data_IF_068404983810
#
_entry.id   IF_068404983810
#
_cell.length_a   1.000
_cell.length_b   1.000
_cell.length_c   1.000
_cell.angle_alpha   90.00
_cell.angle_beta   90.00
_cell.angle_gamma   90.00
#
_symmetry.space_group_name_H-M   'P 1'
#
loop_
_entity.id
_entity.type
_entity.pdbx_description
1 polymer ?
#
# COMPACT_ATOMS: atom_id res chain seq x y z
N UNK A 1 17.60 5.09 -0.23
CA UNK A 1 18.34 4.37 0.53
C UNK A 1 18.36 2.41 -0.40
N UNK A 2 18.18 2.67 -1.63
CA UNK A 2 18.01 1.38 -1.68
C UNK A 2 19.58 1.21 -2.62
N UNK A 3 19.83 3.06 -3.47
CA UNK A 3 21.02 2.56 -3.86
C UNK A 3 22.52 2.13 -4.12
N UNK A 4 22.85 1.43 -2.95
CA UNK A 4 24.26 0.83 -2.44
C UNK A 4 23.56 -0.75 -3.24
N UNK A 5 22.56 -1.06 -2.74
CA UNK A 5 22.56 -2.39 -2.84
C UNK A 5 22.09 -2.70 -4.35
N UNK A 6 21.61 -1.99 -5.40
CA UNK A 6 21.37 -1.29 -6.93
C UNK A 6 23.10 -1.33 -7.47
N UNK A 7 23.84 -0.65 -6.60
CA UNK A 7 25.27 -0.93 -7.09
C UNK A 7 25.83 -2.08 -7.10
N UNK A 8 25.62 -2.82 -5.98
CA UNK A 8 26.43 -3.93 -5.55
C UNK A 8 25.42 -5.16 -6.69
N UNK A 9 24.59 -5.12 -6.83
CA UNK A 9 23.73 -6.11 -8.12
C UNK A 9 24.39 -5.81 -9.60
N UNK A 10 24.62 -4.50 -10.05
CA UNK A 10 25.32 -4.13 -11.17
C UNK A 10 26.78 -4.78 -11.43
N UNK A 11 27.24 -4.62 -10.00
CA UNK A 11 28.71 -5.35 -10.30
C UNK A 11 29.13 -6.40 -10.20
N UNK A 12 27.93 -7.78 -9.45
CA UNK A 12 27.83 -9.58 -9.25
C UNK A 12 26.17 -9.55 -8.74
N UNK A 13 26.20 -10.72 -9.07
CA UNK A 13 24.79 -11.51 -8.86
C UNK A 13 25.05 -11.23 -6.87
N UNK A 14 23.91 -10.73 -6.49
CA UNK A 14 23.56 -10.48 -4.83
C UNK A 14 22.97 -12.19 -4.01
N UNK A 15 24.04 -11.79 -3.42
CA UNK A 15 24.01 -13.17 -1.89
C UNK A 15 23.05 -12.36 -0.82
N UNK A 16 22.58 -13.86 0.05
CA UNK A 16 22.27 -13.69 0.85
C UNK A 16 22.58 -12.63 1.90
N UNK A 17 23.54 -12.60 2.15
CA UNK A 17 24.22 -11.72 3.17
C UNK A 17 24.23 -10.49 2.62
N UNK A 18 24.16 -9.77 1.32
CA UNK A 18 23.82 -8.41 0.70
C UNK A 18 22.78 -7.59 1.18
N UNK A 19 21.79 -8.65 1.44
CA UNK A 19 20.06 -8.14 2.01
C UNK A 19 20.58 -7.66 3.15
N UNK A 20 19.44 -6.16 3.01
CA UNK A 20 18.76 -5.83 4.68
C UNK A 20 18.28 -6.88 5.11
N UNK A 21 18.09 -6.99 6.49
CA UNK A 21 17.46 -7.84 7.77
C UNK A 21 15.92 -6.93 7.35
N UNK A 22 15.13 -7.94 7.70
CA UNK A 22 13.95 -7.15 7.50
C UNK A 22 13.85 -6.13 8.95
N UNK A 23 12.56 -4.99 8.71
CA UNK A 23 12.13 -4.38 9.88
C UNK A 23 11.78 -4.76 10.80
N UNK A 24 12.31 -4.99 12.31
CA UNK A 24 11.16 -5.37 13.40
C UNK A 24 9.59 -5.23 13.51
N UNK A 25 9.44 -4.45 12.66
CA UNK A 25 7.98 -4.30 12.46
C UNK A 25 7.39 -4.85 11.32
N UNK A 26 8.30 -5.93 10.19
CA UNK A 26 7.65 -6.11 9.22
C UNK A 26 8.07 -8.34 9.71
N UNK A 27 8.40 -8.73 10.95
CA UNK A 27 8.72 -9.76 11.45
C UNK A 27 8.06 -10.40 11.43
N UNK A 28 7.72 -11.70 10.97
CA UNK A 28 6.63 -12.90 11.11
C UNK A 28 6.11 -13.10 12.47
N UNK A 29 7.28 -13.57 13.18
CA UNK A 29 6.53 -12.74 14.13
C UNK A 29 5.52 -12.29 14.83
N UNK A 30 5.82 -11.22 14.82
CA UNK A 30 5.18 -10.25 15.40
C UNK A 30 3.62 -10.21 14.82
N UNK A 31 3.73 -9.63 13.33
CA UNK A 31 2.70 -9.80 12.49
C UNK A 31 1.41 -10.96 12.62
N UNK A 32 2.06 -12.14 12.79
CA UNK A 32 1.43 -13.35 13.47
C UNK A 32 0.70 -13.24 14.47
N UNK A 33 1.74 -13.08 15.74
CA UNK A 33 1.09 -12.83 16.62
C UNK A 33 -0.12 -11.67 17.18
N UNK A 34 0.20 -10.67 16.47
CA UNK A 34 -0.93 -9.52 16.81
C UNK A 34 -2.10 -9.74 15.43
N UNK A 35 -2.42 -10.50 14.32
CA UNK A 35 -3.40 -11.16 13.61
C UNK A 35 -3.77 -12.36 14.61
N UNK A 36 -2.78 -13.38 15.41
CA UNK A 36 -3.40 -14.59 16.41
C UNK A 36 -4.56 -13.73 17.38
N UNK A 37 -3.84 -13.01 18.10
CA UNK A 37 -4.58 -12.06 18.90
C UNK A 37 -6.14 -11.45 18.62
N UNK A 38 -6.15 -10.94 17.26
CA UNK A 38 -7.66 -10.84 16.59
C UNK A 38 -8.48 -11.70 16.25
N UNK A 39 -7.64 -12.80 15.85
CA UNK A 39 -8.36 -14.42 15.58
C UNK A 39 -9.01 -14.79 16.99
N UNK A 40 -8.22 -14.90 18.58
CA UNK A 40 -8.58 -15.11 19.40
C UNK A 40 -10.21 -14.12 19.90
N UNK A 41 -9.59 -13.25 20.25
CA UNK A 41 -11.13 -11.94 20.35
C UNK A 41 -12.31 -12.91 19.29
N UNK A 42 -12.35 -12.85 17.71
CA UNK A 42 -13.27 -13.03 17.61
C UNK A 42 -13.71 -14.88 17.52
N UNK A 43 -12.65 -15.64 17.86
CA UNK A 43 -13.61 -17.39 18.42
C UNK A 43 -13.77 -17.08 19.47
N UNK A 44 -13.45 -15.77 20.73
CA UNK A 44 -14.28 -15.56 21.50
C UNK A 44 -15.66 -15.34 21.64
N UNK A 45 -15.65 -14.33 20.70
CA UNK A 45 -16.88 -13.53 20.33
C UNK A 45 -17.83 -14.75 19.39
N UNK A 46 -17.75 -15.26 18.95
CA UNK A 46 -17.81 -16.38 18.12
C UNK A 46 -18.41 -17.41 19.21
N UNK A 47 -18.18 -17.92 20.36
CA UNK A 47 -18.46 -18.57 21.26
C UNK A 47 -19.94 -17.83 22.11
N UNK A 48 -19.23 -17.02 22.40
CA UNK A 48 -20.72 -15.90 23.01
C UNK A 48 -21.72 -16.01 22.62
N UNK A 49 -21.81 -15.63 21.30
CA UNK A 49 -22.55 -15.86 20.02
C UNK A 49 -23.86 -16.89 19.27
N UNK A 50 -22.76 -17.97 19.80
CA UNK A 50 -23.35 -19.42 19.10
C UNK A 50 -23.19 -19.38 17.96
N UNK A 51 -22.36 -18.32 17.30
CA UNK A 51 -21.63 -17.97 15.51
C UNK A 51 -20.47 -18.78 15.59
N UNK A 52 -20.09 -19.25 13.92
CA UNK A 52 -19.24 -19.57 13.48
C UNK A 52 -17.99 -18.35 13.32
N UNK A 53 -16.70 -18.97 13.87
CA UNK A 53 -15.45 -18.05 13.98
C UNK A 53 -15.46 -17.38 12.15
N UNK A 54 -15.33 -16.52 11.61
CA UNK A 54 -14.82 -15.75 10.47
C UNK A 54 -13.30 -15.20 10.54
N UNK A 55 -12.20 -15.86 9.69
CA UNK A 55 -10.96 -15.48 9.66
C UNK A 55 -10.99 -13.76 9.05
N UNK A 56 -11.68 -13.96 7.74
CA UNK A 56 -11.53 -12.58 7.47
C UNK A 56 -12.44 -11.65 8.15
N UNK A 57 -13.37 -11.69 8.85
CA UNK A 57 -13.67 -10.63 10.00
C UNK A 57 -12.32 -10.17 11.15
N UNK A 58 -11.61 -10.84 11.31
CA UNK A 58 -10.32 -10.99 12.45
C UNK A 58 -9.40 -10.56 11.23
N UNK A 59 -9.07 -10.42 9.86
CA UNK A 59 -8.63 -10.02 9.26
C UNK A 59 -8.89 -7.78 9.08
N UNK A 60 -10.08 -8.23 8.47
CA UNK A 60 -10.71 -7.00 8.46
C UNK A 60 -10.11 -5.83 9.96
N UNK A 61 -10.72 -6.69 10.95
CA UNK A 61 -10.62 -6.21 12.29
C UNK A 61 -9.25 -5.48 12.33
N UNK A 62 -8.17 -6.49 11.85
CA UNK A 62 -6.41 -5.89 12.12
C UNK A 62 -6.10 -4.92 11.31
N UNK A 63 -6.56 -4.81 10.22
CA UNK A 63 -5.77 -3.93 9.11
C UNK A 63 -6.87 -2.71 9.11
N UNK A 64 -7.93 -2.80 8.85
CA UNK A 64 -9.22 -1.42 8.72
C UNK A 64 -8.59 -0.18 8.83
N UNK A 65 -8.06 -0.13 10.45
CA UNK A 65 -7.45 1.16 10.81
C UNK A 65 -6.12 1.79 9.67
N UNK A 66 -5.18 1.20 9.67
CA UNK A 66 -4.42 1.04 8.14
C UNK A 66 -5.12 1.55 7.00
N UNK A 67 -5.61 0.51 6.76
CA UNK A 67 -6.66 0.87 5.26
C UNK A 67 -7.53 2.14 4.75
N UNK A 68 -8.45 2.50 6.18
CA UNK A 68 -9.24 3.47 6.35
C UNK A 68 -8.22 4.76 6.01
N UNK A 69 -6.85 5.31 6.61
CA UNK A 69 -6.48 6.38 6.76
C UNK A 69 -5.48 6.26 5.34
N UNK A 70 -5.05 4.78 4.70
CA UNK A 70 -4.76 5.17 3.15
C UNK A 70 -5.85 5.38 2.70
N UNK A 71 -7.18 4.94 2.35
CA UNK A 71 -8.18 4.50 1.80
C UNK A 71 -8.24 6.35 1.27
N UNK A 72 -8.43 7.34 2.80
CA UNK A 72 -8.31 8.90 2.37
C UNK A 72 -7.58 8.96 1.59
N UNK A 73 -6.30 8.86 1.67
CA UNK A 73 -5.24 9.41 0.69
C UNK A 73 -5.83 8.63 -0.72
N UNK A 74 -6.44 7.77 -1.52
CA UNK A 74 -6.34 7.13 -2.29
C UNK A 74 -7.58 7.88 -3.16
N UNK A 75 -8.71 8.78 -2.13
CA UNK A 75 -9.89 9.37 -2.70
C UNK A 75 -9.40 11.00 -2.92
N UNK A 76 -8.35 11.44 -2.06
CA UNK A 76 -8.17 12.59 -2.53
C UNK A 76 -6.66 12.29 -4.02
N UNK A 77 -6.19 11.59 -4.36
CA UNK A 77 -5.37 11.09 -5.10
C UNK A 77 -6.15 11.33 -6.59
N UNK A 78 -7.37 10.41 -6.74
CA UNK A 78 -8.36 10.03 -7.44
C UNK A 78 -9.24 11.57 -8.04
N UNK A 79 -9.36 11.97 -7.17
CA UNK A 79 -10.11 13.69 -7.35
C UNK A 79 -8.97 14.00 -8.03
N UNK A 80 -7.70 14.45 -7.64
CA UNK A 80 -6.46 15.00 -8.57
C UNK A 80 -6.41 14.42 -10.40
N UNK A 81 -7.13 13.33 -9.90
CA UNK A 81 -6.64 12.43 -11.65
C UNK A 81 -7.87 12.89 -12.72
N UNK A 82 -9.52 13.29 -11.87
CA UNK A 82 -10.24 14.03 -12.66
C UNK A 82 -9.90 15.35 -13.15
N UNK A 83 -9.02 16.10 -12.60
CA UNK A 83 -8.86 17.71 -12.48
C UNK A 83 -7.64 17.36 -13.71
N UNK A 84 -6.88 16.50 -13.92
CA UNK A 84 -5.84 16.96 -14.77
C UNK A 84 -6.59 17.34 -16.11
N UNK A 85 -7.23 16.21 -16.52
CA UNK A 85 -7.73 16.25 -17.68
C UNK A 85 -9.11 17.63 -18.27
N UNK A 86 -9.64 18.06 -17.40
CA UNK A 86 -9.71 19.64 -17.05
C UNK A 86 -9.27 20.53 -17.56
N UNK A 87 -7.89 20.69 -16.36
CA UNK A 87 -6.68 21.75 -17.18
C UNK A 87 -6.43 21.36 -18.16
N UNK A 88 -5.81 20.07 -18.67
CA UNK A 88 -5.90 20.19 -20.04
C UNK A 88 -6.22 20.62 -21.18
N UNK A 89 -7.88 20.40 -20.97
CA UNK A 89 -8.78 20.78 -21.63
C UNK A 89 -9.09 22.35 -22.16
N UNK A 90 -8.83 23.04 -20.98
CA UNK A 90 -8.64 24.48 -20.75
C UNK A 90 -7.21 24.99 -21.50
N UNK A 91 -6.35 24.18 -21.71
CA UNK A 91 -4.92 24.45 -21.65
C UNK A 91 -5.11 24.37 -23.51
N UNK A 92 -6.07 23.41 -24.40
CA UNK A 92 -6.48 22.88 -25.67
C UNK A 92 -6.95 23.80 -26.48
N UNK A 93 -8.15 25.03 -25.23
CA UNK A 93 -8.78 25.69 -25.42
C UNK A 93 -8.11 27.16 -26.39
N UNK A 94 -7.31 27.26 -24.71
CA UNK A 94 -6.63 28.56 -25.05
C UNK A 94 -5.11 28.79 -26.73
N UNK A 95 -4.78 26.74 -26.86
CA UNK A 95 -4.08 26.78 -28.15
C UNK A 95 -5.20 27.18 -29.00
N UNK A 96 -6.13 26.77 -29.36
CA UNK A 96 -7.26 26.81 -30.57
C UNK A 96 -7.29 28.02 -30.66
N UNK A 97 -7.60 28.97 -29.26
CA UNK A 97 -7.64 30.60 -29.57
C UNK A 97 -6.49 31.40 -29.36
N UNK A 98 -5.85 31.43 -30.37
CA UNK A 98 -4.40 31.64 -29.69
C UNK A 98 -4.27 33.71 -30.46
N UNK A 99 -4.25 34.63 -29.83
CA UNK A 99 -4.35 35.76 -30.45
C UNK A 99 -2.41 35.97 -30.32
N UNK A 100 -1.68 36.36 -31.08
CA UNK A 100 -0.10 37.17 -31.10
C UNK A 100 -0.22 38.19 -30.26
N UNK A 101 -0.94 38.96 -30.16
CA UNK A 101 -1.03 40.28 -29.63
C UNK A 101 -1.58 40.32 -28.28
N UNK A 102 -1.80 39.40 -28.00
CA UNK A 102 -2.17 39.07 -26.25
C UNK A 102 -1.12 38.91 -25.20
N UNK A 103 -0.34 39.39 -24.93
CA UNK A 103 0.76 39.15 -24.19
C UNK A 103 0.61 38.41 -23.03
N UNK A 104 -0.81 39.27 -22.13
CA UNK A 104 -1.44 38.43 -20.76
C UNK A 104 -2.11 36.40 -21.27
N UNK A 105 -2.23 36.40 -22.24
CA UNK A 105 -2.96 35.40 -22.58
C UNK A 105 -1.41 34.52 -22.78
N UNK A 106 -0.31 34.78 -22.99
CA UNK A 106 0.83 33.95 -23.40
C UNK A 106 1.25 34.04 -21.71
N UNK A 107 1.28 34.72 -20.81
CA UNK A 107 1.79 34.30 -19.77
C UNK A 107 0.75 33.26 -19.05
N UNK A 108 -0.36 33.57 -18.99
CA UNK A 108 -1.85 32.59 -18.35
C UNK A 108 -1.37 31.18 -19.26
N UNK A 109 -0.85 31.14 -20.06
CA UNK A 109 -0.73 29.28 -21.02
C UNK A 109 0.60 28.81 -19.76
N UNK A 110 1.55 29.26 -20.28
CA UNK A 110 2.93 28.97 -19.51
C UNK A 110 2.59 28.60 -18.42
N UNK A 111 1.41 29.69 -16.98
CA UNK A 111 1.26 29.43 -15.46
C UNK A 111 0.42 27.70 -15.74
N UNK A 112 -0.49 27.92 -16.57
CA UNK A 112 -1.20 27.09 -16.76
C UNK A 112 -0.13 25.29 -16.76
N UNK A 113 0.55 25.12 -18.05
CA UNK A 113 1.19 24.56 -17.85
C UNK A 113 2.25 23.86 -17.24
N UNK A 114 3.09 24.99 -16.43
CA UNK A 114 3.80 24.99 -15.23
C UNK A 114 2.71 24.19 -14.16
N UNK A 115 1.85 24.88 -13.84
CA UNK A 115 0.81 24.28 -12.98
C UNK A 115 0.21 22.41 -13.20
N UNK A 116 -0.04 22.13 -14.62
CA UNK A 116 -0.32 21.22 -15.13
C UNK A 116 0.85 19.84 -14.94
N UNK A 117 2.22 20.93 -15.09
CA UNK A 117 3.65 19.93 -15.09
C UNK A 117 3.74 19.46 -13.51
N UNK A 118 3.68 20.68 -12.29
CA UNK A 118 3.82 20.49 -11.03
C UNK A 118 2.73 19.21 -10.65
N UNK A 119 1.37 19.88 -10.91
CA UNK A 119 0.56 18.70 -10.66
C UNK A 119 0.93 17.27 -10.82
N UNK A 120 0.98 17.08 -12.13
CA UNK A 120 1.40 15.10 -12.67
C UNK A 120 2.25 14.53 -11.41
N UNK A 121 3.45 15.48 -11.39
CA UNK A 121 4.84 15.37 -10.59
C UNK A 121 3.98 14.80 -9.57
N UNK A 122 3.51 15.92 -8.55
CA UNK A 122 2.95 15.45 -7.46
C UNK A 122 2.17 14.72 -7.17
N UNK A 123 1.36 14.02 -8.07
CA UNK A 123 0.41 13.08 -8.16
C UNK A 123 1.16 11.77 -9.08
N UNK A 124 2.04 11.74 -9.36
CA UNK A 124 2.87 10.80 -9.45
C UNK A 124 4.15 10.15 -8.58
N UNK A 125 4.44 11.67 -7.59
CA UNK A 125 5.14 11.23 -6.07
C UNK A 125 4.33 10.50 -5.28
N UNK A 126 2.93 10.66 -5.41
CA UNK A 126 1.53 10.57 -4.29
C UNK A 126 1.35 8.94 -4.57
N UNK A 127 1.00 8.62 -5.87
CA UNK A 127 0.88 7.64 -6.69
C UNK A 127 1.97 6.24 -6.11
N UNK A 128 3.57 6.57 -6.33
CA UNK A 128 4.19 5.76 -6.14
C UNK A 128 4.65 5.18 -4.28
N UNK A 129 4.29 6.89 -3.50
CA UNK A 129 4.30 6.18 -1.52
C UNK A 129 2.92 5.30 -1.75
N UNK A 130 1.66 5.69 -2.23
CA UNK A 130 0.74 5.01 -1.98
C UNK A 130 1.04 3.20 -2.42
N UNK A 131 1.35 3.24 -3.53
CA UNK A 131 1.84 2.12 -4.67
C UNK A 131 2.27 1.07 -3.50
N UNK A 132 3.82 2.00 -2.67
CA UNK A 132 4.76 1.39 -1.65
C UNK A 132 4.14 0.81 -0.62
N UNK A 133 3.08 1.89 0.48
CA UNK A 133 2.20 1.70 1.33
C UNK A 133 1.19 0.76 1.05
N UNK A 134 0.22 0.48 0.05
CA UNK A 134 -0.23 -1.10 0.11
C UNK A 134 -0.01 -2.15 -0.53
N UNK A 135 1.47 -2.00 -1.07
CA UNK A 135 1.84 -3.55 -1.13
C UNK A 135 2.80 -3.83 -0.44
N UNK A 136 2.89 -3.14 0.64
CA UNK A 136 3.74 -3.47 2.23
C UNK A 136 2.45 -4.30 2.81
N UNK A 137 1.61 -3.54 3.02
CA UNK A 137 0.35 -3.86 3.77
C UNK A 137 0.08 -5.54 3.46
N UNK A 138 0.30 -5.84 2.02
CA UNK A 138 -0.41 -7.01 1.57
C UNK A 138 0.68 -8.04 1.78
N UNK A 139 1.64 -7.61 2.03
CA UNK A 139 2.80 -8.84 2.10
C UNK A 139 2.45 -9.09 3.75
N UNK A 140 2.62 -7.83 4.67
CA UNK A 140 2.63 -7.96 6.16
C UNK A 140 1.29 -8.96 6.44
N UNK A 141 0.42 -8.64 5.91
CA UNK A 141 -0.77 -9.78 5.88
C UNK A 141 -0.44 -11.66 5.12
N UNK A 142 0.10 -11.28 3.83
CA UNK A 142 0.74 -12.58 3.58
C UNK A 142 1.36 -13.25 4.51
N UNK A 143 2.35 -12.78 5.23
CA UNK A 143 3.37 -13.18 6.45
C UNK A 143 2.47 -13.70 7.50
N UNK A 144 1.57 -12.47 7.99
CA UNK A 144 0.72 -13.06 9.37
C UNK A 144 0.39 -14.33 9.26
N UNK A 145 -0.58 -14.60 7.90
CA UNK A 145 -1.40 -15.10 7.44
C UNK A 145 -0.55 -16.79 7.03
N UNK A 146 0.51 -16.90 6.98
CA UNK A 146 1.10 -17.86 6.31
C UNK A 146 1.75 -18.35 7.93
N UNK A 147 2.05 -17.43 8.99
CA UNK A 147 2.90 -17.95 10.29
C UNK A 147 1.61 -18.64 11.30
N UNK A 148 -0.03 -18.14 10.34
CA UNK A 148 -0.74 -18.52 11.90
C UNK A 148 -1.00 -20.11 11.07
N UNK A 149 -1.07 -19.99 9.74
CA UNK A 149 -1.28 -21.71 8.82
C UNK A 149 -0.01 -22.90 9.24
N UNK A 150 0.84 -22.15 9.52
CA UNK A 150 2.27 -23.08 10.08
C UNK A 150 1.93 -23.25 11.36
N UNK A 151 1.80 -22.52 13.01
CA UNK A 151 1.59 -22.42 13.95
C UNK A 151 0.04 -23.73 14.20
N UNK A 152 -0.64 -23.71 13.26
CA UNK A 152 -2.20 -24.46 13.27
C UNK A 152 -1.73 -25.44 13.06
N UNK A 153 -0.60 -25.94 11.67
CA UNK A 153 -0.45 -28.09 10.91
C UNK A 153 0.47 -28.02 11.87
N UNK A 154 1.52 -27.40 12.67
CA UNK A 154 2.50 -27.76 13.48
C UNK A 154 1.80 -28.20 14.86
N UNK A 155 0.64 -27.84 15.40
CA UNK A 155 -0.06 -28.00 16.22
C UNK A 155 -1.33 -29.17 16.17
N UNK A 156 -1.60 -29.15 14.68
CA UNK A 156 -2.79 -30.20 14.18
C UNK A 156 -1.48 -31.53 14.48
N UNK A 157 -0.30 -31.50 13.75
CA UNK A 157 0.83 -32.50 13.43
C UNK A 157 0.85 -33.16 14.62
N UNK A 158 1.24 -32.34 16.10
CA UNK A 158 1.79 -32.98 16.95
C UNK A 158 0.35 -33.61 17.84
N UNK A 159 -0.59 -32.94 17.53
CA UNK A 159 -1.63 -34.03 18.09
C UNK A 159 -2.14 -35.19 17.68
N UNK A 160 -2.14 -34.89 16.27
CA UNK A 160 -1.98 -36.47 15.25
C UNK A 160 -1.10 -38.04 15.61
N UNK A 161 0.11 -37.16 16.51
CA UNK A 161 1.53 -38.50 16.57
C UNK A 161 1.42 -38.71 17.87
N UNK A 162 0.41 -37.45 18.77
CA UNK A 162 0.70 -37.76 19.93
C UNK A 162 -0.27 -38.42 20.80
N UNK A 163 -1.51 -38.08 20.43
CA UNK A 163 -2.82 -38.81 21.11
C UNK A 163 -3.07 -39.75 20.23
N UNK A 164 -3.52 -40.78 20.57
CA UNK A 164 -3.95 -42.03 19.93
C UNK A 164 -5.36 -42.17 20.10
#
# INVERSE_FOLDING_TARGET
>A
WLNPLFKIGHKRKLEPDDLYSVLPEDRSQRLGEELQGYWDQEVKRAQKEAQEPSLMKAIVKCYWKSYLIWGMFTFLEEGTRVVQPILLGKMISYVENYDPNDSAALHEAYAYTAGLSACVLLWAVLHHLYFYHIQRVGMRLRVAVCHMIYRKVSVTWYYSVYLP
#
